data_IF_736968270170
#
_entry.id   IF_736968270170
#
_cell.length_a   1.000
_cell.length_b   1.000
_cell.length_c   1.000
_cell.angle_alpha   90.00
_cell.angle_beta   90.00
_cell.angle_gamma   90.00
#
_symmetry.space_group_name_H-M   'P 1'
#
loop_
_entity.id
_entity.type
_entity.pdbx_description
1 polymer ?
#
# COMPACT_ATOMS: atom_id res chain seq x y z
N UNK A 1 -58.30 10.37 -35.21
CA UNK A 1 -58.22 9.77 -33.95
C UNK A 1 -57.49 8.70 -34.06
N UNK A 2 -57.36 7.33 -34.95
CA UNK A 2 -56.73 5.97 -34.49
C UNK A 2 -54.89 6.48 -34.77
N UNK A 3 -54.85 7.20 -35.68
CA UNK A 3 -53.02 7.88 -36.30
C UNK A 3 -52.34 8.69 -35.00
N UNK A 4 -53.52 8.99 -34.65
CA UNK A 4 -53.36 10.14 -33.30
C UNK A 4 -52.89 9.37 -32.07
N UNK A 5 -53.44 8.58 -31.81
CA UNK A 5 -53.37 7.32 -30.54
C UNK A 5 -52.18 6.08 -30.91
N UNK A 6 -51.87 5.87 -32.26
CA UNK A 6 -50.34 5.19 -32.83
C UNK A 6 -49.65 6.13 -32.63
N UNK A 7 -49.68 7.53 -32.91
CA UNK A 7 -48.48 8.07 -32.79
C UNK A 7 -48.03 8.37 -30.97
N UNK A 8 -49.11 8.63 -30.29
CA UNK A 8 -49.02 8.71 -29.17
C UNK A 8 -48.27 7.12 -28.39
N UNK A 9 -48.88 6.16 -28.29
CA UNK A 9 -48.00 4.70 -28.31
C UNK A 9 -46.83 4.79 -28.44
N UNK A 10 -46.52 5.30 -29.60
CA UNK A 10 -45.03 4.92 -30.50
C UNK A 10 -44.07 5.90 -29.69
N UNK A 11 -44.54 7.19 -29.14
CA UNK A 11 -43.60 7.71 -28.29
C UNK A 11 -43.09 7.52 -26.67
N UNK A 12 -44.70 6.83 -26.21
CA UNK A 12 -44.40 6.61 -25.28
C UNK A 12 -43.94 5.38 -24.82
N UNK A 13 -43.51 4.29 -25.75
CA UNK A 13 -42.34 3.22 -25.52
C UNK A 13 -41.32 3.88 -25.95
N UNK A 14 -41.20 4.44 -27.14
CA UNK A 14 -39.68 5.47 -27.03
C UNK A 14 -39.42 5.71 -26.08
N UNK A 15 -40.08 7.03 -24.98
CA UNK A 15 -39.58 7.27 -23.44
C UNK A 15 -39.48 5.92 -22.50
N UNK A 16 -40.12 4.89 -22.43
CA UNK A 16 -39.98 3.78 -21.86
C UNK A 16 -38.46 2.94 -21.89
N UNK A 17 -38.09 2.84 -22.98
CA UNK A 17 -36.91 1.95 -24.01
C UNK A 17 -36.00 3.19 -22.92
N UNK A 18 -35.77 4.63 -23.18
CA UNK A 18 -34.77 5.72 -22.82
C UNK A 18 -34.31 5.32 -21.20
N UNK A 19 -35.74 4.68 -20.36
CA UNK A 19 -35.78 4.62 -18.96
C UNK A 19 -35.21 3.05 -18.64
N UNK A 20 -34.60 2.71 -19.17
CA UNK A 20 -33.39 1.00 -19.52
C UNK A 20 -32.47 1.06 -19.73
N UNK A 21 -32.16 2.43 -19.75
CA UNK A 21 -30.19 2.32 -20.36
C UNK A 21 -29.76 1.74 -18.95
N UNK A 22 -28.61 0.89 -19.11
CA UNK A 22 -28.34 0.62 -17.90
C UNK A 22 -27.57 1.83 -17.59
N UNK A 23 -27.54 2.39 -15.88
CA UNK A 23 -27.26 2.99 -15.43
C UNK A 23 -25.12 2.53 -15.45
N UNK A 24 -24.69 3.74 -16.40
CA UNK A 24 -23.15 3.42 -16.20
C UNK A 24 -22.40 3.41 -14.90
N UNK A 25 -22.12 2.52 -14.38
CA UNK A 25 -21.91 2.15 -13.07
C UNK A 25 -20.76 2.88 -12.50
N UNK A 26 -20.44 3.26 -11.94
CA UNK A 26 -19.15 4.38 -11.26
C UNK A 26 -17.76 4.01 -11.41
N UNK A 27 -16.63 3.91 -12.74
CA UNK A 27 -15.63 3.12 -12.04
C UNK A 27 -15.06 4.17 -11.04
N UNK A 28 -14.40 3.42 -10.34
CA UNK A 28 -13.42 3.64 -8.85
C UNK A 28 -11.93 3.35 -9.39
N UNK A 29 -11.22 4.53 -9.51
CA UNK A 29 -9.54 4.08 -10.32
C UNK A 29 -8.74 4.15 -8.87
N UNK A 30 -8.39 2.80 -8.51
CA UNK A 30 -7.28 2.72 -7.71
C UNK A 30 -6.08 2.21 -7.66
N UNK A 31 -4.96 2.84 -6.51
CA UNK A 31 -3.38 2.06 -6.87
C UNK A 31 -2.98 1.43 -5.51
N UNK A 32 -2.29 0.58 -5.69
CA UNK A 32 -1.53 0.52 -4.34
C UNK A 32 0.08 -0.45 -4.66
N UNK A 33 0.41 0.28 -3.75
CA UNK A 33 1.78 -0.13 -4.24
C UNK A 33 2.03 -1.38 -3.81
N UNK A 34 3.12 -2.09 -4.52
CA UNK A 34 3.63 -3.52 -4.51
C UNK A 34 4.45 -3.82 -3.30
N UNK A 35 3.72 -4.84 -2.38
CA UNK A 35 3.99 -5.22 -1.02
C UNK A 35 3.52 -4.83 0.03
N UNK A 36 2.90 -4.66 1.29
CA UNK A 36 2.22 -4.96 2.29
C UNK A 36 0.89 -4.02 1.97
N UNK A 37 0.86 -2.91 1.84
CA UNK A 37 0.05 -1.81 1.59
C UNK A 37 -0.93 -2.63 -0.03
N UNK A 38 -0.42 -3.37 -1.08
CA UNK A 38 -1.32 -4.20 -1.81
C UNK A 38 -1.37 -5.74 -1.90
N UNK A 39 -1.15 -6.04 -0.33
CA UNK A 39 -2.13 -7.38 -0.61
C UNK A 39 -3.07 -7.37 -0.09
N UNK A 40 -3.15 -5.89 0.91
CA UNK A 40 -4.43 -5.73 1.67
C UNK A 40 -5.87 -5.67 0.49
N UNK A 41 -5.16 -5.43 -0.51
CA UNK A 41 -6.45 -5.13 -2.16
C UNK A 41 -6.67 -6.32 -2.30
N UNK A 42 -5.75 -7.12 -2.08
CA UNK A 42 -5.90 -8.63 -2.72
C UNK A 42 -7.20 -9.07 -2.96
N UNK A 43 -8.25 -9.56 -2.09
CA UNK A 43 -9.61 -9.44 -2.04
C UNK A 43 -10.09 -8.89 -3.36
N UNK A 44 -10.43 -7.33 -2.81
CA UNK A 44 -10.95 -6.57 -3.55
C UNK A 44 -10.57 -6.67 -5.19
N UNK A 45 -9.37 -6.76 -5.58
CA UNK A 45 -8.61 -7.03 -6.94
C UNK A 45 -9.64 -8.26 -7.46
N UNK A 46 -9.77 -9.57 -6.53
CA UNK A 46 -10.30 -10.89 -7.23
C UNK A 46 -11.60 -10.72 -7.39
N UNK A 47 -12.39 -10.13 -6.68
CA UNK A 47 -13.78 -9.68 -6.55
C UNK A 47 -14.27 -8.79 -7.32
N UNK A 48 -12.86 -7.87 -7.93
CA UNK A 48 -13.32 -6.76 -8.98
C UNK A 48 -13.34 -7.67 -10.40
N UNK A 49 -12.35 -8.88 -10.44
CA UNK A 49 -12.17 -9.19 -11.45
C UNK A 49 -13.07 -10.30 -12.27
N UNK A 50 -13.59 -10.71 -10.93
CA UNK A 50 -15.10 -11.63 -11.11
C UNK A 50 -16.49 -10.57 -10.89
N UNK A 51 -16.23 -9.24 -11.36
CA UNK A 51 -17.94 -8.30 -11.35
C UNK A 51 -18.22 -8.79 -10.10
N UNK A 52 -18.01 -9.12 -9.01
CA UNK A 52 -18.71 -9.43 -7.97
C UNK A 52 -18.78 -8.43 -6.65
N UNK A 53 -18.06 -6.93 -7.19
CA UNK A 53 -18.11 -5.71 -6.39
C UNK A 53 -19.42 -4.43 -6.84
N UNK A 54 -19.66 -3.78 -5.87
CA UNK A 54 -21.17 -3.23 -6.07
C UNK A 54 -20.52 -1.86 -6.85
N UNK A 55 -19.28 -1.42 -7.25
CA UNK A 55 -19.06 -0.47 -8.18
C UNK A 55 -17.76 -1.31 -8.82
N UNK A 56 -17.82 -0.59 -10.04
CA UNK A 56 -16.31 -0.87 -11.20
C UNK A 56 -15.42 -0.87 -9.87
N UNK A 57 -14.16 -1.04 -10.04
CA UNK A 57 -12.95 -1.15 -9.87
C UNK A 57 -11.48 -1.16 -10.62
N UNK A 58 -11.30 -0.06 -11.41
CA UNK A 58 -9.68 -0.37 -11.45
C UNK A 58 -8.85 -0.41 -11.08
N UNK A 59 -8.00 -1.37 -10.96
CA UNK A 59 -6.90 -1.58 -9.70
C UNK A 59 -5.29 -1.72 -10.29
N UNK A 60 -4.62 -1.00 -10.08
CA UNK A 60 -3.48 -1.04 -10.25
C UNK A 60 -2.36 -0.97 -9.40
N UNK A 61 -1.17 -1.59 -9.86
CA UNK A 61 -0.14 -1.97 -8.90
C UNK A 61 0.97 -1.31 -9.45
N UNK A 62 1.52 0.00 -8.50
CA UNK A 62 2.56 0.48 -8.80
C UNK A 62 4.00 0.46 -8.14
N UNK A 63 5.28 0.53 -8.60
CA UNK A 63 6.18 0.18 -8.64
C UNK A 63 7.00 0.98 -7.49
N UNK A 64 6.56 2.43 -7.70
CA UNK A 64 7.21 3.33 -7.40
C UNK A 64 6.40 4.54 -6.64
N UNK A 65 6.29 5.09 -5.75
CA UNK A 65 5.72 6.51 -4.74
C UNK A 65 5.03 7.67 -5.84
N UNK A 66 5.77 7.71 -7.14
CA UNK A 66 6.04 8.71 -8.14
C UNK A 66 4.81 8.47 -9.30
N UNK A 67 4.58 7.46 -9.46
CA UNK A 67 3.67 7.04 -10.68
C UNK A 67 2.37 6.85 -9.60
N UNK A 68 1.85 6.54 -8.47
CA UNK A 68 0.91 7.16 -7.28
C UNK A 68 0.31 8.30 -6.98
N UNK A 69 1.71 9.42 -6.83
CA UNK A 69 1.41 10.74 -6.53
C UNK A 69 1.21 11.45 -7.69
N UNK A 70 1.36 11.34 -8.91
CA UNK A 70 1.38 11.77 -10.27
C UNK A 70 -0.66 11.50 -10.63
N UNK A 71 -0.85 10.21 -10.31
CA UNK A 71 -2.44 10.02 -10.76
C UNK A 71 -3.34 10.36 -9.52
N UNK A 72 -2.45 10.37 -8.52
CA UNK A 72 -3.80 10.85 -7.30
C UNK A 72 -4.08 12.37 -7.69
N UNK A 73 -2.45 13.31 -7.45
CA UNK A 73 -2.87 14.95 -8.01
C UNK A 73 -3.49 15.18 -9.58
N UNK A 74 -3.55 14.46 -10.83
CA UNK A 74 -3.97 14.70 -12.27
C UNK A 74 -5.45 13.94 -11.61
N UNK A 75 -5.73 13.53 -11.07
CA UNK A 75 -7.19 12.85 -10.71
C UNK A 75 -7.60 11.79 -11.70
N UNK A 76 -6.16 11.10 -12.37
CA UNK A 76 -6.77 9.37 -12.60
C UNK A 76 -6.42 8.58 -12.25
N UNK A 77 -5.89 8.47 -10.37
CA UNK A 77 -6.84 7.77 -9.74
C UNK A 77 -7.57 8.55 -8.26
N UNK A 78 -8.53 7.78 -7.80
CA UNK A 78 -9.29 8.05 -6.79
C UNK A 78 -8.97 8.11 -5.59
N UNK A 79 -8.17 6.84 -5.00
CA UNK A 79 -8.08 5.78 -4.12
C UNK A 79 -6.04 5.59 -3.99
N UNK A 80 -5.53 5.68 -3.42
CA UNK A 80 -4.76 4.72 -3.05
C UNK A 80 -4.13 4.02 -1.92
N UNK A 81 -3.63 2.78 -1.91
CA UNK A 81 -2.95 2.23 -0.70
C UNK A 81 -0.86 2.31 -1.07
N UNK A 82 -1.19 3.38 -0.13
CA UNK A 82 0.96 4.13 0.30
C UNK A 82 1.18 3.56 1.42
N UNK A 83 2.69 3.76 1.55
CA UNK A 83 3.31 4.41 3.02
C UNK A 83 3.18 5.55 3.72
N UNK A 84 2.75 5.34 4.95
CA UNK A 84 1.77 5.88 5.78
C UNK A 84 2.26 7.74 5.81
N UNK A 85 3.55 7.65 5.53
CA UNK A 85 4.54 9.12 4.95
C UNK A 85 4.00 9.33 3.97
N UNK A 86 3.87 9.18 3.20
CA UNK A 86 3.50 9.65 1.71
C UNK A 86 2.42 10.21 1.55
N UNK A 87 1.41 9.33 2.46
CA UNK A 87 0.03 10.16 2.90
C UNK A 87 0.11 11.43 3.40
N UNK A 88 0.89 11.84 4.33
CA UNK A 88 0.98 12.62 5.11
C UNK A 88 2.37 14.11 4.42
N UNK A 89 2.58 13.18 3.51
CA UNK A 89 3.32 14.28 2.26
C UNK A 89 2.07 14.97 1.71
N UNK A 90 1.34 13.75 0.63
CA UNK A 90 0.47 14.22 -0.09
C UNK A 90 -0.60 15.18 0.51
N UNK A 91 -0.81 14.92 1.84
CA UNK A 91 -1.85 16.17 2.40
C UNK A 91 -1.51 17.18 2.68
N UNK A 92 -0.16 17.44 2.84
CA UNK A 92 0.04 18.68 2.79
C UNK A 92 0.53 19.58 1.88
N UNK A 93 1.21 18.61 0.29
CA UNK A 93 1.32 19.06 -0.31
C UNK A 93 0.25 19.65 -1.46
N UNK A 94 -0.86 19.46 -1.11
CA UNK A 94 -2.08 19.35 -1.57
C UNK A 94 -3.11 20.39 -0.80
N UNK A 95 -2.49 20.65 -0.16
CA UNK A 95 -3.18 21.57 1.34
C UNK A 95 -4.71 20.90 1.31
N UNK A 96 -4.69 19.41 1.80
CA UNK A 96 -5.93 18.58 2.02
C UNK A 96 -6.40 18.18 0.83
N UNK A 97 -6.56 18.29 -0.07
CA UNK A 97 -7.45 18.11 -1.54
C UNK A 97 -6.93 16.46 -1.17
N UNK A 98 -5.84 15.71 -0.77
CA UNK A 98 -5.56 14.20 -0.65
C UNK A 98 -5.56 14.04 1.12
N UNK A 99 -6.47 12.93 1.04
CA UNK A 99 -6.57 13.07 2.50
C UNK A 99 -7.03 11.51 2.89
N UNK A 100 -6.44 11.25 4.21
CA UNK A 100 -6.35 9.93 4.63
C UNK A 100 -7.45 9.27 5.33
N UNK A 101 -8.28 8.16 4.52
CA UNK A 101 -9.19 7.44 4.85
C UNK A 101 -9.24 6.37 5.73
N UNK A 102 -8.42 5.87 5.85
CA UNK A 102 -7.86 4.58 6.88
C UNK A 102 -6.75 3.99 6.65
N UNK A 103 -6.03 3.79 7.61
CA UNK A 103 -5.23 2.42 8.07
C UNK A 103 -5.04 1.36 7.66
N UNK A 104 -4.18 0.97 6.45
CA UNK A 104 -4.57 -0.62 6.25
C UNK A 104 -3.41 -1.30 6.30
N UNK A 105 -2.06 -1.01 6.50
CA UNK A 105 -1.12 -1.93 7.24
C UNK A 105 -0.29 -1.24 8.48
N UNK A 106 -0.34 -2.39 9.13
CA UNK A 106 0.55 -2.13 10.54
C UNK A 106 1.88 -2.40 10.60
N UNK A 107 2.44 -3.12 11.33
CA UNK A 107 3.67 -3.84 11.79
C UNK A 107 4.10 -4.85 11.10
N UNK A 108 4.70 -4.80 10.27
CA UNK A 108 5.25 -6.15 9.13
C UNK A 108 6.66 -6.15 9.16
N UNK A 109 7.25 -5.64 9.42
CA UNK A 109 8.59 -5.22 8.72
C UNK A 109 9.65 -5.78 9.98
N UNK A 110 11.04 -6.88 9.52
CA UNK A 110 11.47 -7.61 9.60
C UNK A 110 12.77 -7.58 9.30
N UNK A 111 13.58 -7.80 10.71
CA UNK A 111 15.13 -8.21 10.34
C UNK A 111 15.12 -9.95 9.83
N UNK A 112 15.99 -10.48 8.58
CA UNK A 112 16.42 -11.11 8.39
C UNK A 112 17.63 -11.46 8.62
N UNK A 113 18.47 -12.43 8.89
CA UNK A 113 19.82 -12.94 8.44
C UNK A 113 19.88 -14.39 8.07
N UNK A 114 20.89 -14.55 7.37
CA UNK A 114 21.42 -15.73 7.10
C UNK A 114 22.49 -15.97 7.89
N UNK A 115 22.36 -17.38 9.21
CA UNK A 115 23.53 -16.96 9.87
C UNK A 115 22.50 -16.66 11.67
N UNK A 116 22.93 -16.84 12.30
CA UNK A 116 22.54 -16.70 14.08
C UNK A 116 23.50 -15.65 14.41
N UNK A 117 23.46 -14.83 13.96
CA UNK A 117 24.64 -13.59 15.02
C UNK A 117 23.66 -12.53 15.69
N UNK A 118 22.43 -12.60 14.78
CA UNK A 118 21.91 -11.38 15.71
C UNK A 118 21.05 -12.32 16.84
N UNK A 119 20.56 -11.58 17.74
CA UNK A 119 19.44 -11.87 18.74
C UNK A 119 19.02 -10.97 19.25
N UNK A 120 19.51 -10.10 19.64
CA UNK A 120 19.09 -8.65 20.14
C UNK A 120 19.12 -7.44 18.87
N UNK A 121 18.67 -5.97 19.15
CA UNK A 121 18.78 -4.92 18.66
C UNK A 121 20.11 -4.07 18.40
N UNK A 122 20.89 -4.57 19.73
CA UNK A 122 22.21 -4.15 19.87
C UNK A 122 23.15 -4.94 19.46
N UNK A 123 22.69 -6.25 18.79
CA UNK A 123 23.39 -7.10 17.76
C UNK A 123 23.96 -6.05 16.63
N UNK A 124 23.04 -5.57 16.23
CA UNK A 124 23.51 -5.12 14.56
C UNK A 124 24.59 -3.98 14.48
N UNK A 125 24.49 -3.31 16.16
CA UNK A 125 26.30 -2.17 16.33
C UNK A 125 27.65 -3.10 15.02
N UNK A 126 27.84 -2.13 14.73
CA UNK A 126 29.04 -2.22 13.27
C UNK A 126 28.84 -3.03 12.44
N UNK A 127 27.23 -3.33 11.90
CA UNK A 127 26.84 -4.18 11.09
C UNK A 127 26.58 -3.52 10.05
N UNK A 128 26.52 -3.95 8.97
CA UNK A 128 25.92 -3.99 7.47
C UNK A 128 24.89 -4.53 7.35
N UNK A 129 23.30 -3.66 7.06
CA UNK A 129 22.02 -3.92 7.05
C UNK A 129 21.90 -4.02 5.50
N UNK A 130 21.30 -4.32 4.58
CA UNK A 130 20.48 -4.25 2.98
C UNK A 130 19.41 -3.86 3.66
N UNK A 131 18.74 -2.29 3.45
CA UNK A 131 17.20 -2.46 3.26
C UNK A 131 16.54 -2.24 1.90
N UNK A 132 15.23 -2.21 2.12
CA UNK A 132 14.96 -1.65 0.82
C UNK A 132 13.23 -0.31 1.63
N UNK A 133 13.27 0.45 0.52
CA UNK A 133 12.20 1.15 0.67
C UNK A 133 12.75 2.76 1.44
N UNK A 134 13.99 3.22 0.52
CA UNK A 134 14.87 4.75 1.16
C UNK A 134 13.29 5.45 0.71
N UNK A 135 13.65 6.93 1.50
CA UNK A 135 12.59 7.79 1.90
C UNK A 135 10.91 7.13 2.05
N UNK A 136 10.59 6.16 2.40
CA UNK A 136 9.74 5.52 2.51
C UNK A 136 9.57 5.01 4.47
N UNK A 137 8.39 4.71 4.97
CA UNK A 137 8.30 4.40 5.79
C UNK A 137 9.28 3.27 6.51
N UNK A 138 9.66 2.39 6.18
CA UNK A 138 10.88 1.10 6.39
C UNK A 138 12.08 2.19 6.84
N UNK A 139 12.34 3.16 6.01
CA UNK A 139 14.04 3.46 6.22
C UNK A 139 13.31 4.80 7.91
N UNK A 140 12.26 5.39 8.51
CA UNK A 140 11.96 6.17 8.73
C UNK A 140 12.16 4.90 10.30
N UNK A 141 11.28 3.73 10.12
CA UNK A 141 10.98 3.47 11.42
C UNK A 141 12.09 2.56 11.90
N UNK A 142 13.33 2.02 10.99
CA UNK A 142 14.49 1.59 11.40
C UNK A 142 15.45 2.44 11.82
N UNK A 143 15.23 3.71 11.62
CA UNK A 143 16.43 4.93 12.41
C UNK A 143 15.67 5.29 13.21
N UNK A 144 14.62 5.13 13.41
CA UNK A 144 13.91 5.74 14.66
C UNK A 144 14.41 4.27 15.99
N UNK A 145 13.72 2.78 15.58
CA UNK A 145 14.41 1.79 16.50
C UNK A 145 16.03 1.97 16.82
N UNK A 146 17.06 2.11 15.71
CA UNK A 146 18.14 2.28 15.99
C UNK A 146 18.15 3.45 16.97
N UNK A 147 17.85 5.06 16.62
CA UNK A 147 18.03 6.21 17.67
C UNK A 147 17.91 5.89 18.71
N UNK A 148 16.71 5.35 19.07
CA UNK A 148 16.41 5.02 20.37
C UNK A 148 16.97 3.68 21.71
N UNK A 149 17.71 2.85 20.73
CA UNK A 149 18.55 2.18 21.26
C UNK A 149 20.11 2.21 21.20
N UNK A 150 20.32 3.82 21.15
CA UNK A 150 21.87 4.54 21.00
C UNK A 150 22.51 3.94 20.05
N UNK A 151 21.28 3.37 18.78
CA UNK A 151 22.53 2.68 17.70
C UNK A 151 22.93 3.54 16.70
N UNK A 152 22.45 4.98 16.38
CA UNK A 152 22.37 5.89 15.56
C UNK A 152 23.65 6.23 15.25
N UNK A 153 24.36 6.07 13.95
CA UNK A 153 25.38 5.49 13.01
C UNK A 153 26.19 4.56 13.50
N UNK A 154 25.84 4.16 14.31
CA UNK A 154 26.84 2.23 14.49
C UNK A 154 26.39 1.47 13.57
N UNK A 155 25.32 1.81 13.03
CA UNK A 155 24.95 0.48 11.71
C UNK A 155 25.55 1.01 10.37
N UNK A 156 26.10 0.18 9.54
CA UNK A 156 26.21 0.84 8.18
C UNK A 156 24.42 0.23 7.45
N UNK A 157 24.01 1.24 6.91
CA UNK A 157 22.19 0.96 6.01
C UNK A 157 23.09 1.40 4.63
N UNK A 158 22.50 0.42 3.97
CA UNK A 158 22.28 0.55 2.59
C UNK A 158 20.94 0.17 2.24
N UNK A 159 20.66 0.54 0.82
CA UNK A 159 19.42 0.02 0.02
C UNK A 159 19.18 0.01 -1.14
N UNK A 160 18.58 -1.25 -1.26
CA UNK A 160 18.39 -1.54 -2.62
C UNK A 160 17.01 -1.00 -3.18
N UNK A 161 17.03 -1.06 -4.38
CA UNK A 161 15.89 -0.63 -4.70
C UNK A 161 14.51 -0.99 -4.74
N UNK A 162 14.58 -1.87 -4.61
CA UNK A 162 13.26 -3.03 -4.46
C UNK A 162 13.08 -3.95 -3.41
N UNK A 163 12.45 -4.20 -2.64
CA UNK A 163 12.64 -5.27 -1.34
C UNK A 163 12.86 -6.90 -2.43
N UNK A 164 12.34 -6.86 -3.14
CA UNK A 164 12.66 -8.39 -4.21
C UNK A 164 14.49 -8.51 -4.55
N UNK A 165 14.88 -7.07 -4.63
CA UNK A 165 16.42 -7.80 -4.49
C UNK A 165 17.40 -7.56 -3.62
N UNK A 166 17.17 -7.24 -2.76
CA UNK A 166 17.52 -7.36 -0.88
C UNK A 166 17.07 -8.98 -0.83
N UNK A 167 16.44 -9.06 -1.22
CA UNK A 167 15.99 -10.88 -1.01
C UNK A 167 17.12 -11.87 -1.56
N UNK A 168 17.08 -11.41 -3.11
CA UNK A 168 18.00 -11.82 -4.08
C UNK A 168 19.82 -11.91 -3.62
N UNK A 169 19.71 -10.46 -2.72
CA UNK A 169 21.58 -10.58 -2.36
C UNK A 169 21.38 -11.09 -0.85
N UNK A 170 20.30 -11.30 -0.29
CA UNK A 170 20.54 -12.52 0.97
C UNK A 170 20.49 -14.11 0.42
N UNK A 171 19.95 -14.55 -0.76
CA UNK A 171 19.83 -15.63 -1.12
C UNK A 171 21.58 -16.29 -1.94
N UNK A 172 21.67 -14.96 -2.57
CA UNK A 172 23.33 -15.02 -2.91
C UNK A 172 24.38 -15.00 -1.91
N UNK A 173 24.31 -14.79 -0.67
CA UNK A 173 25.27 -14.59 0.07
C UNK A 173 25.81 -13.12 -0.08
N UNK A 174 25.28 -12.40 -1.09
CA UNK A 174 25.70 -11.09 -0.99
C UNK A 174 25.32 -9.69 0.12
N UNK A 175 24.16 -10.16 0.74
CA UNK A 175 24.03 -10.08 1.60
C UNK A 175 23.95 -10.99 2.81
N UNK A 176 24.16 -10.57 4.57
CA UNK A 176 23.89 -11.56 5.41
C UNK A 176 22.77 -11.05 6.37
N UNK A 177 22.47 -9.11 6.37
CA UNK A 177 21.17 -9.08 7.18
C UNK A 177 20.54 -8.40 6.31
N UNK A 178 19.38 -8.40 6.20
CA UNK A 178 18.32 -7.46 5.24
C UNK A 178 16.92 -7.12 6.51
N UNK A 179 16.34 -6.14 5.77
CA UNK A 179 15.45 -5.51 6.08
C UNK A 179 14.44 -5.76 5.26
N UNK A 180 13.56 -6.06 5.46
CA UNK A 180 12.27 -6.23 4.48
C UNK A 180 10.52 -6.40 5.25
N UNK A 181 9.79 -5.95 4.52
CA UNK A 181 8.45 -6.55 4.86
C UNK A 181 8.06 -7.41 4.61
N UNK A 182 6.78 -8.58 4.89
CA UNK A 182 6.07 -9.93 4.07
C UNK A 182 5.48 -8.89 3.23
N UNK A 183 5.54 -9.39 1.77
CA UNK A 183 5.68 -11.36 1.83
C UNK A 183 7.21 -10.83 1.83
N UNK A 184 7.99 -10.22 1.80
CA UNK A 184 9.71 -10.54 1.10
C UNK A 184 9.91 -11.45 2.36
N UNK A 185 9.84 -11.43 3.53
CA UNK A 185 10.35 -12.18 4.65
C UNK A 185 10.06 -13.21 4.14
N UNK A 186 8.58 -14.04 4.34
CA UNK A 186 8.38 -15.22 3.44
C UNK A 186 9.27 -15.98 2.20
N UNK A 187 9.51 -14.69 0.94
CA UNK A 187 10.07 -15.59 0.20
C UNK A 187 11.93 -15.02 0.44
N UNK A 188 11.86 -14.91 1.36
CA UNK A 188 13.67 -14.81 1.65
C UNK A 188 14.20 -16.25 2.63
N UNK A 189 12.99 -16.39 3.50
CA UNK A 189 13.17 -17.97 4.23
C UNK A 189 12.92 -19.13 3.30
N UNK A 190 12.49 -19.21 2.22
CA UNK A 190 12.11 -19.98 1.49
C UNK A 190 13.26 -19.78 0.25
N UNK A 191 13.68 -18.90 -0.14
CA UNK A 191 14.77 -18.82 -1.20
C UNK A 191 16.45 -18.91 -0.65
N UNK A 192 16.71 -18.78 0.66
CA UNK A 192 18.13 -18.48 1.34
C UNK A 192 18.04 -19.84 2.22
N UNK A 193 18.84 -20.65 2.22
CA UNK A 193 18.94 -21.62 3.27
C UNK A 193 19.71 -21.24 4.50
N UNK A 194 19.24 -21.46 5.40
CA UNK A 194 19.76 -20.89 6.70
C UNK A 194 19.26 -19.70 7.31
N UNK A 195 18.51 -19.00 6.04
CA UNK A 195 17.86 -17.82 6.49
C UNK A 195 17.09 -17.84 7.64
N UNK A 196 16.69 -16.85 8.61
CA UNK A 196 15.46 -16.39 9.75
C UNK A 196 15.25 -15.31 10.14
N UNK A 197 13.89 -15.10 10.60
CA UNK A 197 13.66 -14.05 11.30
C UNK A 197 14.67 -13.63 12.47
N UNK A 198 15.47 -12.76 12.42
CA UNK A 198 16.36 -12.52 13.61
C UNK A 198 15.64 -11.54 14.72
N UNK A 199 14.78 -10.20 14.28
CA UNK A 199 13.76 -9.12 15.26
C UNK A 199 12.75 -9.29 14.53
N UNK A 200 11.92 -8.88 14.86
CA UNK A 200 10.57 -8.25 14.74
C UNK A 200 10.63 -7.00 14.97
N UNK A 201 10.66 -6.07 14.05
CA UNK A 201 11.02 -4.41 14.02
C UNK A 201 9.60 -4.04 14.51
N UNK A 202 8.15 -4.57 14.66
CA UNK A 202 6.79 -3.79 15.67
C UNK A 202 7.41 -4.54 17.06
N UNK A 203 8.05 -5.31 17.60
CA UNK A 203 8.13 -5.77 18.75
C UNK A 203 9.38 -4.74 19.58
N UNK A 204 10.56 -4.59 18.34
CA UNK A 204 11.61 -3.41 18.64
C UNK A 204 10.86 -2.33 18.80
N UNK A 205 9.98 -1.64 17.87
CA UNK A 205 8.89 -0.25 18.15
C UNK A 205 8.34 -0.31 19.39
N UNK A 206 7.60 -1.40 19.95
CA UNK A 206 7.00 -1.16 20.83
C UNK A 206 7.68 -1.32 22.36
N UNK A 207 9.08 -1.72 22.27
CA UNK A 207 9.95 -1.24 23.25
C UNK A 207 10.57 0.33 23.81
N UNK A 208 10.36 1.16 22.54
CA UNK A 208 10.67 2.25 22.56
C UNK A 208 9.61 3.33 22.04
N UNK A 209 8.57 2.71 22.16
CA UNK A 209 7.22 4.13 21.65
C UNK A 209 5.91 2.92 22.22
N UNK A 210 5.19 4.16 22.88
CA UNK A 210 3.72 3.56 23.43
C UNK A 210 2.60 3.89 21.88
N UNK A 211 3.03 4.13 20.88
CA UNK A 211 2.29 4.12 19.89
C UNK A 211 2.47 3.12 18.93
N UNK A 212 1.14 3.15 18.82
CA UNK A 212 1.23 1.72 17.62
C UNK A 212 1.98 2.08 16.35
N UNK A 213 2.10 0.91 15.68
CA UNK A 213 3.50 1.21 14.88
C UNK A 213 2.45 0.81 13.04
N UNK A 214 1.97 2.28 12.70
CA UNK A 214 0.98 1.81 11.77
C UNK A 214 2.38 2.55 10.26
N UNK A 215 2.76 1.58 8.88
CA UNK A 215 3.14 1.72 7.84
C UNK A 215 2.22 1.99 6.72
N UNK A 216 1.24 1.49 6.47
CA UNK A 216 0.29 1.69 5.47
C UNK A 216 -0.65 2.88 5.62
N UNK A 217 -1.18 3.36 4.49
CA UNK A 217 -3.01 3.60 4.66
C UNK A 217 -3.27 4.04 3.60
N UNK A 218 -4.26 4.25 3.33
CA UNK A 218 -5.50 4.03 2.08
C UNK A 218 -5.47 6.05 2.22
N UNK A 219 -5.32 6.72 1.51
CA UNK A 219 -5.61 8.05 0.48
C UNK A 219 -6.76 8.28 -0.55
N UNK A 220 -7.46 9.10 -0.39
CA UNK A 220 -8.46 9.39 -1.50
C UNK A 220 -8.39 11.22 -1.56
N UNK A 221 -8.77 11.21 -2.83
CA UNK A 221 -8.89 12.65 -3.33
C UNK A 221 -10.20 12.83 -2.69
N UNK A 222 -10.11 14.04 -2.47
CA UNK A 222 -11.19 14.92 -1.39
C UNK A 222 -12.49 15.44 -2.41
N UNK A 223 -12.23 15.37 -3.53
CA UNK A 223 -13.47 15.64 -4.78
C UNK A 223 -13.77 14.28 -4.40
N UNK A 224 -13.50 13.35 -4.74
CA UNK A 224 -14.17 12.00 -4.97
C UNK A 224 -15.17 11.48 -3.75
N UNK A 225 -14.15 11.98 -2.47
CA UNK A 225 -15.06 11.38 -1.67
C UNK A 225 -15.99 12.87 -1.32
N UNK A 226 -16.13 13.65 -1.57
CA UNK A 226 -17.31 14.88 -1.32
C UNK A 226 -18.73 14.39 -2.49
N UNK A 227 -18.27 13.58 -3.79
CA UNK A 227 -18.92 13.71 -4.68
C UNK A 227 -19.70 12.20 -4.90
N UNK A 228 -19.06 11.11 -4.46
CA UNK A 228 -19.09 9.56 -4.09
C UNK A 228 -18.74 8.84 -2.98
N UNK A 229 -19.27 9.33 -1.77
CA UNK A 229 -19.02 8.86 -0.43
C UNK A 229 -19.84 7.69 -0.30
N UNK A 230 -20.63 7.45 -1.36
CA UNK A 230 -21.39 6.13 -1.11
C UNK A 230 -20.39 4.83 -1.35
N UNK A 231 -19.74 5.12 -2.34
CA UNK A 231 -18.48 4.38 -3.15
C UNK A 231 -17.40 3.99 -2.11
N UNK A 232 -16.97 5.13 -1.49
CA UNK A 232 -15.65 5.17 -1.23
C UNK A 232 -16.47 4.36 0.27
N UNK A 233 -17.32 4.80 0.64
CA UNK A 233 -18.02 3.58 1.87
C UNK A 233 -17.91 2.27 1.82
N UNK A 234 -18.03 1.87 0.53
CA UNK A 234 -18.24 0.53 -0.30
C UNK A 234 -16.86 0.13 -0.09
N UNK A 235 -15.86 0.47 -0.89
CA UNK A 235 -14.73 0.60 -0.77
C UNK A 235 -14.32 0.37 0.38
N UNK A 236 -14.39 1.00 1.64
CA UNK A 236 -13.93 0.86 3.05
C UNK A 236 -14.21 -0.27 3.47
N UNK A 237 -15.55 -1.31 3.42
CA UNK A 237 -15.92 -2.62 3.91
C UNK A 237 -15.24 -3.57 4.03
#
# INVERSE_FOLDING_TARGET
MKKLTALMMSLLMLLLCAACAPKEQLTVNVAAMKGPTGIGMAQLSSLAEEGKTEYNYSITYAGSPDEVTGGLISGELDIAAVPVNLGAVLFNKTDGQILTAAVNTLGVLYVVENGNSVQSIADLAGRKILAAGQGSTPEYILNYILDKNGLAGSVEVEYAAEHAEAVTKLASGEADIIVVPEPFVTTALSKAEGARIALDLTAEWESVSDAQLVQGCLVVRKAFADEHSEALKAFLK
#
